data_IF_652652407379
#
_entry.id   IF_652652407379
#
_cell.length_a   1.000
_cell.length_b   1.000
_cell.length_c   1.000
_cell.angle_alpha   90.00
_cell.angle_beta   90.00
_cell.angle_gamma   90.00
#
_symmetry.space_group_name_H-M   'P 1'
#
loop_
_entity.id
_entity.type
_entity.pdbx_description
1 polymer ?
#
# COMPACT_ATOMS: atom_id res chain seq x y z
N UNK A 1 58.54 -42.62 32.96
CA UNK A 1 57.18 -42.91 32.00
C UNK A 1 56.74 -41.18 31.89
N UNK A 2 56.53 -41.05 31.12
CA UNK A 2 55.63 -39.72 30.46
C UNK A 2 54.14 -39.45 30.39
N UNK A 3 53.52 -39.11 31.03
CA UNK A 3 52.14 -39.05 30.76
C UNK A 3 51.78 -37.97 29.81
N UNK A 4 51.33 -38.04 28.31
CA UNK A 4 50.68 -37.30 27.87
C UNK A 4 49.21 -36.67 27.74
N UNK A 5 49.45 -35.25 28.58
CA UNK A 5 47.85 -34.29 28.66
C UNK A 5 47.50 -34.10 26.86
N UNK A 6 46.50 -34.77 26.43
CA UNK A 6 45.54 -34.37 24.98
C UNK A 6 44.75 -33.58 25.73
N UNK A 7 45.21 -32.17 25.54
CA UNK A 7 43.95 -30.98 25.35
C UNK A 7 43.24 -31.00 24.17
N UNK A 8 41.99 -31.75 24.56
CA UNK A 8 40.55 -31.35 23.48
C UNK A 8 40.02 -29.68 23.22
N UNK A 9 40.19 -29.34 22.59
CA UNK A 9 39.71 -28.18 21.78
C UNK A 9 38.11 -28.50 21.23
N UNK A 10 37.51 -27.56 22.03
CA UNK A 10 35.81 -27.33 21.77
C UNK A 10 35.81 -26.22 21.39
N UNK A 11 35.50 -26.40 20.06
CA UNK A 11 34.89 -25.19 18.83
C UNK A 11 33.31 -24.99 19.19
N UNK A 12 33.42 -23.89 19.92
CA UNK A 12 31.90 -23.20 20.14
C UNK A 12 31.55 -22.21 18.37
N UNK A 13 30.92 -23.26 17.73
CA UNK A 13 30.02 -23.10 16.45
C UNK A 13 29.34 -21.98 17.15
N UNK A 14 29.47 -20.62 17.11
CA UNK A 14 28.40 -19.51 17.61
C UNK A 14 27.84 -19.19 16.34
N UNK A 15 26.40 -19.77 16.32
CA UNK A 15 25.11 -19.67 15.34
C UNK A 15 24.33 -18.12 15.29
N UNK A 16 25.01 -17.62 14.36
CA UNK A 16 24.08 -16.11 13.39
C UNK A 16 22.90 -16.60 13.45
N UNK A 17 21.96 -16.77 14.78
CA UNK A 17 20.56 -16.32 14.32
C UNK A 17 20.20 -14.97 13.55
N UNK A 18 20.35 -15.07 12.13
CA UNK A 18 19.32 -14.27 11.21
C UNK A 18 18.18 -13.70 11.68
N UNK A 19 17.74 -12.98 12.51
CA UNK A 19 16.55 -12.67 12.44
C UNK A 19 15.78 -12.16 11.12
N UNK A 20 15.48 -12.75 10.73
CA UNK A 20 14.45 -12.71 8.88
C UNK A 20 13.54 -11.77 9.47
N UNK A 21 13.52 -10.86 9.05
CA UNK A 21 12.48 -9.75 9.06
C UNK A 21 10.88 -9.85 8.05
N UNK A 22 10.22 -10.78 8.68
CA UNK A 22 9.42 -11.14 8.00
C UNK A 22 8.28 -10.16 7.66
N UNK A 23 8.24 -9.51 6.57
CA UNK A 23 7.45 -8.64 6.31
C UNK A 23 5.90 -8.77 6.81
N UNK A 24 5.21 -8.26 7.81
CA UNK A 24 4.32 -8.38 8.43
C UNK A 24 2.97 -8.63 7.13
N UNK A 25 2.26 -9.01 6.75
CA UNK A 25 1.23 -9.57 6.10
C UNK A 25 0.19 -8.21 5.91
N UNK A 26 0.08 -7.76 5.02
CA UNK A 26 -1.49 -6.46 4.96
C UNK A 26 -2.27 -6.66 5.55
N UNK A 27 -3.01 -5.95 6.09
CA UNK A 27 -4.27 -6.23 7.29
C UNK A 27 -5.10 -5.07 6.79
N UNK A 28 -5.89 -5.59 6.09
CA UNK A 28 -7.43 -4.83 5.90
C UNK A 28 -8.30 -4.13 6.74
N UNK A 29 -8.19 -4.36 7.82
CA UNK A 29 -9.21 -4.08 8.93
C UNK A 29 -8.41 -2.83 9.72
N UNK A 30 -6.74 -2.86 9.29
CA UNK A 30 -6.39 -1.45 10.04
C UNK A 30 -6.25 -0.96 8.78
N UNK A 31 -6.53 -1.32 7.50
CA UNK A 31 -6.30 -0.26 6.60
C UNK A 31 -7.72 0.35 6.15
N UNK A 32 -8.79 0.11 7.08
CA UNK A 32 -10.05 0.70 7.05
C UNK A 32 -9.77 2.12 8.19
N UNK A 33 -9.23 2.14 9.20
CA UNK A 33 -8.51 2.85 10.18
C UNK A 33 -7.82 3.94 9.43
N UNK A 34 -7.21 3.61 8.55
CA UNK A 34 -6.13 4.44 7.45
C UNK A 34 -6.77 5.35 6.83
N UNK A 35 -7.68 4.45 5.69
CA UNK A 35 -9.24 5.31 5.16
C UNK A 35 -9.96 6.24 5.46
N UNK A 36 -10.04 6.09 6.58
CA UNK A 36 -10.80 7.69 7.77
C UNK A 36 -10.50 8.53 7.20
N UNK A 37 -8.74 8.96 7.39
CA UNK A 37 -8.26 10.23 6.85
C UNK A 37 -8.39 10.68 4.85
N UNK A 38 -8.81 9.39 4.05
CA UNK A 38 -9.88 9.56 2.83
C UNK A 38 -11.27 9.85 3.03
N UNK A 39 -11.92 10.02 3.99
CA UNK A 39 -13.47 9.19 3.92
C UNK A 39 -13.93 11.22 3.79
N UNK A 40 -12.69 12.02 4.19
CA UNK A 40 -13.04 13.23 4.01
C UNK A 40 -13.79 13.94 2.60
N UNK A 41 -12.70 13.19 1.64
CA UNK A 41 -13.10 13.36 0.10
C UNK A 41 -13.59 12.37 -0.80
N UNK A 42 -13.40 10.75 0.09
CA UNK A 42 -13.34 9.60 -1.12
C UNK A 42 -14.83 8.93 -0.06
N UNK A 43 -14.95 8.04 -0.94
CA UNK A 43 -16.48 7.16 -1.10
C UNK A 43 -16.03 5.73 -1.46
N UNK A 44 -16.43 4.71 -0.88
CA UNK A 44 -16.46 3.24 -1.51
C UNK A 44 -17.00 3.62 -2.64
N UNK A 45 -18.46 3.83 -2.63
CA UNK A 45 -19.89 3.18 -3.45
C UNK A 45 -20.01 4.58 -4.27
N UNK A 46 -20.04 5.33 -3.87
CA UNK A 46 -20.05 7.02 -4.73
C UNK A 46 -19.07 8.33 -4.40
N UNK A 47 -19.49 8.79 -5.89
CA UNK A 47 -18.43 10.23 -5.90
C UNK A 47 -18.77 11.04 -4.46
N UNK A 48 -17.34 11.92 -4.29
CA UNK A 48 -17.15 13.12 -3.85
C UNK A 48 -16.59 14.06 -3.87
N UNK A 49 -15.40 14.71 -3.10
CA UNK A 49 -14.61 15.64 -3.46
C UNK A 49 -13.81 15.04 -4.54
N UNK A 50 -13.58 13.44 -4.37
CA UNK A 50 -12.45 12.39 -4.71
C UNK A 50 -13.61 11.52 -5.62
N UNK A 51 -13.38 10.56 -6.69
CA UNK A 51 -13.87 9.52 -7.19
C UNK A 51 -14.34 8.73 -6.13
N UNK A 52 -15.13 7.70 -6.71
CA UNK A 52 -15.51 6.54 -5.53
C UNK A 52 -14.49 5.71 -6.18
N UNK A 53 -14.28 4.56 -5.09
CA UNK A 53 -13.24 3.35 -4.87
C UNK A 53 -14.11 2.09 -5.59
N UNK A 54 -15.30 2.11 -5.81
CA UNK A 54 -15.70 0.87 -6.48
C UNK A 54 -14.59 0.34 -7.27
N UNK A 55 -14.42 -0.43 -7.94
CA UNK A 55 -13.71 -0.85 -8.74
C UNK A 55 -12.07 -0.54 -9.07
N UNK A 56 -11.66 0.36 -7.60
CA UNK A 56 -10.72 0.79 -7.90
C UNK A 56 -9.24 -0.10 -8.59
N UNK A 57 -9.39 -1.28 -7.95
CA UNK A 57 -8.30 -2.38 -8.77
C UNK A 57 -8.49 -2.50 -10.26
N UNK A 58 -7.51 -2.51 -10.73
CA UNK A 58 -7.29 -2.57 -12.18
C UNK A 58 -8.32 -1.34 -13.23
N UNK A 59 -8.77 -0.68 -12.55
CA UNK A 59 -9.45 0.42 -13.18
C UNK A 59 -8.16 1.82 -13.71
N UNK A 60 -8.72 2.21 -14.87
CA UNK A 60 -7.87 3.20 -15.38
C UNK A 60 -8.06 4.35 -14.97
N UNK A 61 -6.63 5.16 -14.42
CA UNK A 61 -6.77 6.77 -13.71
C UNK A 61 -7.79 7.28 -14.70
N UNK A 62 -8.61 8.29 -13.80
CA UNK A 62 -9.54 9.16 -14.60
C UNK A 62 -10.41 9.01 -15.28
N UNK A 63 -10.85 7.38 -14.96
CA UNK A 63 -11.93 7.21 -16.07
C UNK A 63 -13.56 6.58 -15.28
N UNK A 64 -13.35 7.29 -14.25
CA UNK A 64 -14.88 6.98 -13.45
C UNK A 64 -15.91 7.96 -14.46
N UNK A 65 -16.66 7.54 -14.79
CA UNK A 65 -17.76 7.97 -15.35
C UNK A 65 -18.59 9.28 -14.45
N UNK A 66 -18.57 10.60 -15.34
CA UNK A 66 -19.14 11.10 -14.48
C UNK A 66 -18.42 12.23 -13.51
N UNK A 67 -17.26 11.62 -13.07
CA UNK A 67 -16.60 12.36 -12.43
C UNK A 67 -15.44 13.55 -12.89
N UNK A 68 -15.45 14.74 -13.06
CA UNK A 68 -15.02 15.78 -13.07
C UNK A 68 -13.20 15.10 -12.69
N UNK A 69 -12.01 14.86 -13.09
CA UNK A 69 -10.65 14.58 -13.07
C UNK A 69 -10.24 16.08 -13.49
N UNK A 70 -8.84 16.43 -13.13
CA UNK A 70 -7.46 17.12 -13.21
C UNK A 70 -7.27 17.04 -14.64
N UNK A 71 -6.59 17.69 -15.59
CA UNK A 71 -6.28 16.96 -17.03
C UNK A 71 -4.66 15.95 -16.73
N UNK A 72 -4.03 16.13 -15.72
CA UNK A 72 -3.48 15.60 -15.24
C UNK A 72 -3.78 14.05 -14.96
N UNK A 73 -4.69 14.06 -14.28
CA UNK A 73 -5.02 12.45 -14.06
C UNK A 73 -5.69 11.48 -15.36
N UNK A 74 -6.33 12.75 -16.14
CA UNK A 74 -6.57 11.97 -17.02
C UNK A 74 -5.75 11.63 -18.47
N UNK A 75 -4.81 12.51 -18.22
CA UNK A 75 -3.63 12.05 -19.55
C UNK A 75 -2.81 10.93 -18.58
N UNK A 76 -2.95 10.71 -17.90
CA UNK A 76 -1.66 9.99 -16.89
C UNK A 76 -1.96 8.20 -17.36
N UNK A 77 -1.27 7.53 -17.99
CA UNK A 77 -1.41 6.47 -18.00
C UNK A 77 -1.59 4.97 -17.26
N UNK A 78 -2.09 5.63 -16.09
CA UNK A 78 -1.87 5.12 -14.82
C UNK A 78 -3.37 3.62 -14.95
N UNK A 79 -2.66 2.71 -14.84
CA UNK A 79 -4.01 1.12 -14.61
C UNK A 79 -3.46 1.10 -12.49
N UNK A 80 -4.33 1.09 -11.51
CA UNK A 80 -4.44 1.06 -10.44
C UNK A 80 -4.37 -0.67 -9.93
N UNK A 81 -3.01 -0.71 -10.16
CA UNK A 81 -2.40 -1.94 -9.54
C UNK A 81 -2.38 -1.81 -7.97
N UNK A 82 -1.94 -2.68 -7.65
CA UNK A 82 -1.79 -2.44 -5.47
C UNK A 82 -0.50 -1.71 -6.03
N UNK A 83 0.89 -2.07 -6.97
CA UNK A 83 1.57 -1.09 -6.82
C UNK A 83 1.85 -0.03 -7.56
N UNK A 84 0.77 0.38 -8.26
CA UNK A 84 0.77 2.19 -9.08
C UNK A 84 -0.06 2.96 -7.33
N UNK A 85 -0.98 2.10 -6.87
CA UNK A 85 -1.56 3.15 -5.24
C UNK A 85 -0.21 2.64 -4.39
N UNK A 86 0.65 1.85 -4.26
CA UNK A 86 1.63 2.15 -3.27
C UNK A 86 2.67 3.06 -3.82
N UNK A 87 3.16 3.45 -4.89
CA UNK A 87 3.57 4.52 -5.22
C UNK A 87 3.02 6.24 -5.20
N UNK A 88 1.23 6.27 -5.88
CA UNK A 88 0.68 7.24 -5.63
C UNK A 88 0.28 7.98 -4.19
N UNK A 89 -0.36 6.76 -3.54
CA UNK A 89 -0.97 6.94 -1.76
C UNK A 89 0.68 7.47 -1.27
N UNK A 90 1.98 7.01 -1.29
CA UNK A 90 3.32 7.91 -0.82
C UNK A 90 3.17 9.40 -1.01
N UNK A 91 3.07 9.66 -2.62
CA UNK A 91 3.09 11.22 -2.89
C UNK A 91 2.10 11.33 -4.06
N UNK A 92 1.03 11.52 -4.07
CA UNK A 92 -0.06 11.88 -5.36
C UNK A 92 0.39 13.13 -6.17
N UNK A 93 1.10 14.12 -5.69
CA UNK A 93 1.59 15.16 -6.28
C UNK A 93 2.89 14.95 -7.00
N UNK A 94 3.79 14.02 -6.28
CA UNK A 94 4.59 13.26 -7.40
C UNK A 94 4.64 12.49 -8.31
N UNK A 95 3.50 11.66 -7.95
CA UNK A 95 3.50 10.50 -9.05
C UNK A 95 2.90 10.90 -9.92
N UNK A 96 1.91 12.22 -9.58
CA UNK A 96 0.88 12.62 -11.20
C UNK A 96 0.90 14.30 -10.84
N UNK A 97 1.97 14.92 -11.45
CA UNK A 97 2.11 16.28 -11.52
C UNK A 97 1.39 17.54 -11.91
N UNK A 98 -0.12 17.89 -11.16
CA UNK A 98 -0.90 18.79 -11.57
C UNK A 98 -2.32 17.49 -11.30
N UNK A 99 -2.26 16.69 -10.36
CA UNK A 99 -3.26 16.09 -9.82
C UNK A 99 -3.94 17.21 -8.53
N UNK A 100 -5.56 16.85 -8.74
CA UNK A 100 -6.49 17.72 -8.07
C UNK A 100 -6.19 17.17 -6.81
N UNK A 101 -5.80 16.27 -6.32
CA UNK A 101 -5.98 15.72 -4.89
C UNK A 101 -4.66 15.94 -4.29
N UNK A 102 -5.06 17.34 -3.34
CA UNK A 102 -4.21 17.86 -2.69
C UNK A 102 -4.07 17.25 -1.05
N UNK A 103 -3.43 16.16 -1.73
CA UNK A 103 -3.23 14.88 -0.04
C UNK A 103 -1.70 14.94 -0.17
N UNK A 104 -1.41 14.96 1.00
CA UNK A 104 0.34 14.89 0.87
C UNK A 104 0.87 13.48 0.53
N UNK A 105 -0.13 12.57 0.81
CA UNK A 105 0.39 11.62 0.88
C UNK A 105 1.16 10.57 2.34
N UNK A 106 0.74 9.01 2.46
CA UNK A 106 1.28 8.34 3.22
C UNK A 106 2.78 7.75 3.74
N UNK A 107 3.80 8.20 4.29
CA UNK A 107 5.30 7.83 4.43
C UNK A 107 5.44 6.31 4.83
N UNK A 108 4.43 5.83 5.53
CA UNK A 108 4.71 4.71 6.19
C UNK A 108 3.97 3.75 5.22
N UNK A 109 4.78 2.81 4.56
CA UNK A 109 4.97 1.27 3.60
C UNK A 109 3.95 0.43 3.97
N UNK A 110 3.75 0.14 5.42
CA UNK A 110 3.01 -0.85 5.88
C UNK A 110 1.65 -0.01 6.06
N UNK A 111 1.08 1.10 6.21
CA UNK A 111 0.17 1.90 6.42
C UNK A 111 -0.55 1.75 5.42
N UNK A 112 0.61 2.38 3.98
CA UNK A 112 -0.21 1.97 2.25
C UNK A 112 -0.32 0.65 2.28
N UNK A 113 0.06 -0.39 2.20
CA UNK A 113 -0.38 -1.66 2.26
C UNK A 113 -1.48 -2.61 3.19
N UNK A 114 -1.46 -1.92 4.13
CA UNK A 114 -3.21 -2.17 5.18
C UNK A 114 -3.80 -1.50 4.10
N UNK A 115 -3.91 -0.04 3.57
CA UNK A 115 -4.72 0.73 3.25
C UNK A 115 -5.10 0.22 1.47
N UNK A 116 -4.42 -0.26 0.90
CA UNK A 116 -4.15 -0.74 -0.60
C UNK A 116 -4.83 -2.66 0.00
N UNK A 117 -4.49 -3.03 0.97
CA UNK A 117 -5.52 -4.58 1.19
C UNK A 117 -7.44 -3.98 1.22
N UNK A 118 -7.23 -3.02 1.95
CA UNK A 118 -8.74 -2.60 3.03
C UNK A 118 -9.64 -1.82 1.12
N UNK A 119 -8.96 -1.08 0.62
CA UNK A 119 -9.45 -0.90 -0.67
C UNK A 119 -9.49 -1.61 -1.99
N UNK A 120 -8.70 -3.33 -2.02
CA UNK A 120 -9.21 -3.96 -2.75
C UNK A 120 -10.09 -4.58 -1.97
N UNK A 121 -10.70 -5.02 -0.68
CA UNK A 121 -11.46 -5.84 -0.27
C UNK A 121 -13.21 -4.91 -0.56
N UNK A 122 -12.75 -3.71 -0.15
CA UNK A 122 -13.85 -3.06 0.48
C UNK A 122 -14.46 -2.65 -0.91
N UNK A 123 -13.52 -2.34 -2.03
CA UNK A 123 -14.05 -1.87 -3.65
C UNK A 123 -13.99 -3.01 -4.47
N UNK A 124 -14.60 -4.03 -4.08
CA UNK A 124 -14.66 -5.66 -4.56
C UNK A 124 -16.07 -4.89 -5.76
N UNK A 125 -16.12 -5.12 -6.88
CA UNK A 125 -17.36 -4.87 -7.47
C UNK A 125 -18.77 -5.70 -7.08
N UNK A 126 -18.34 -6.71 -6.66
CA UNK A 126 -19.16 -7.52 -6.32
C UNK A 126 -20.11 -7.17 -5.10
N UNK A 127 -19.58 -6.48 -4.50
CA UNK A 127 -19.58 -5.76 -2.83
C UNK A 127 -20.09 -4.57 -2.76
N UNK A 128 -19.51 -3.47 -3.48
CA UNK A 128 -19.77 -2.32 -3.42
C UNK A 128 -20.59 -2.04 -4.32
N UNK A 129 -21.55 -1.98 -4.68
CA UNK A 129 -22.88 -1.84 -5.88
C UNK A 129 -23.99 -0.60 -4.92
#
# INVERSE_FOLDING_TARGET
MRAKVLAASVLLLAGAAGAGNLARAADAKAGEAVYERCAACHAIGHDRAGPRHCGLIGRRAGSVPGFEYSEAMRSSKIVWSEAALDRFLANPMKAVPGTSMGYAGIPSASERADLIAYLKAAGDPRRCR
#
